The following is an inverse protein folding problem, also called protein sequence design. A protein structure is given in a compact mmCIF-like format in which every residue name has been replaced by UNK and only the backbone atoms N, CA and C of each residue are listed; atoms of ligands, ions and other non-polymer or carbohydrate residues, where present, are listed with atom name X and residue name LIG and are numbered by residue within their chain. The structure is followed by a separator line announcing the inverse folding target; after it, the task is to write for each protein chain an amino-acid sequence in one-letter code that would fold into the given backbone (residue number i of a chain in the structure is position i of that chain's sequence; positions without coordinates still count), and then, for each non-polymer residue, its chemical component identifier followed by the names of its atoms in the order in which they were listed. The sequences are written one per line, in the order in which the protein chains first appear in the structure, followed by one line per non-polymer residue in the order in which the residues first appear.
data_IF_816451188923
#
_entry.id   IF_816451188923
#
_cell.length_a   1.000
_cell.length_b   1.000
_cell.length_c   1.000
_cell.angle_alpha   90.00
_cell.angle_beta   90.00
_cell.angle_gamma   90.00
#
_symmetry.space_group_name_H-M   'P 1'
#
loop_
_entity.id
_entity.type
_entity.pdbx_description
1 polymer ?
#
# COMPACT_ATOMS: atom_id res chain seq x y z
N UNK A 1 -18.30 -2.07 -38.16
CA UNK A 1 -19.06 -2.57 -37.35
C UNK A 1 -18.01 -3.09 -35.90
N UNK A 2 -17.14 -2.83 -35.30
CA UNK A 2 -16.04 -3.17 -34.49
C UNK A 2 -16.83 -3.67 -32.89
N UNK A 3 -17.13 -4.59 -32.65
CA UNK A 3 -17.08 -5.14 -31.05
C UNK A 3 -16.37 -6.44 -31.11
N UNK A 4 -15.96 -6.29 -29.84
CA UNK A 4 -14.92 -7.45 -29.18
C UNK A 4 -13.49 -7.22 -28.89
N UNK A 5 -13.17 -6.41 -28.12
CA UNK A 5 -11.77 -6.50 -27.60
C UNK A 5 -11.79 -5.92 -26.51
N UNK A 6 -12.44 -6.64 -25.02
CA UNK A 6 -12.08 -6.09 -23.97
C UNK A 6 -12.17 -7.48 -23.03
N UNK A 7 -13.29 -8.47 -23.36
CA UNK A 7 -13.14 -9.88 -22.39
C UNK A 7 -11.76 -10.86 -22.53
N UNK A 8 -10.63 -10.30 -23.82
CA UNK A 8 -9.45 -11.34 -24.26
C UNK A 8 -8.64 -10.58 -23.27
N UNK A 9 -8.31 -9.34 -23.06
CA UNK A 9 -7.24 -8.82 -21.47
C UNK A 9 -7.43 -9.44 -20.00
N UNK A 10 -8.84 -9.83 -19.68
CA UNK A 10 -8.70 -10.51 -18.29
C UNK A 10 -7.94 -11.65 -18.13
N UNK A 11 -7.76 -12.68 -19.45
CA UNK A 11 -7.38 -14.15 -19.08
C UNK A 11 -5.91 -14.11 -18.38
N UNK A 12 -5.26 -13.44 -18.80
CA UNK A 12 -4.06 -13.12 -18.55
C UNK A 12 -3.63 -12.90 -16.58
N UNK A 13 -4.97 -12.26 -16.14
CA UNK A 13 -5.02 -11.63 -14.61
C UNK A 13 -5.84 -12.70 -13.78
N UNK A 14 -5.65 -14.26 -14.86
CA UNK A 14 -6.22 -15.07 -13.65
C UNK A 14 -5.01 -15.55 -12.48
N UNK A 15 -4.68 -15.54 -12.85
CA UNK A 15 -3.02 -15.87 -11.28
C UNK A 15 -3.27 -14.51 -10.44
N UNK A 16 -3.62 -13.24 -9.84
CA UNK A 16 -3.22 -12.27 -9.23
C UNK A 16 -5.18 -12.51 -7.70
N UNK A 17 -4.63 -12.65 -6.43
CA UNK A 17 -5.30 -12.75 -5.80
C UNK A 17 -6.30 -12.01 -5.74
N UNK A 18 -7.43 -11.98 -5.18
CA UNK A 18 -8.23 -10.91 -4.89
C UNK A 18 -8.55 -9.83 -3.75
N UNK A 19 -8.13 -8.40 -3.67
CA UNK A 19 -7.74 -7.53 -2.80
C UNK A 19 -9.21 -7.14 -2.12
N UNK A 20 -9.53 -7.54 -0.98
CA UNK A 20 -10.07 -6.80 0.17
C UNK A 20 -10.92 -6.09 -0.02
N UNK A 21 -12.45 -5.52 0.23
CA UNK A 21 -13.06 -3.79 0.35
C UNK A 21 -12.14 -3.38 1.27
N UNK A 22 -11.31 -3.77 2.69
CA UNK A 22 -11.03 -2.91 3.74
C UNK A 22 -10.09 -1.61 3.31
N UNK A 23 -8.84 -2.57 2.33
CA UNK A 23 -7.89 -1.80 1.67
C UNK A 23 -8.69 -0.57 0.67
N UNK A 24 -9.59 -0.54 0.11
CA UNK A 24 -10.07 0.63 -0.99
C UNK A 24 -10.80 1.42 -0.14
N UNK A 25 -11.61 0.68 1.26
CA UNK A 25 -11.90 1.57 2.69
C UNK A 25 -11.19 2.10 2.70
N UNK A 26 -9.94 2.15 3.40
CA UNK A 26 -8.82 2.43 3.91
C UNK A 26 -8.52 3.59 3.55
N UNK A 27 -8.22 3.77 2.01
CA UNK A 27 -7.68 4.86 1.12
C UNK A 27 -8.58 5.47 1.05
N UNK A 28 -10.15 5.19 0.21
CA UNK A 28 -10.73 5.71 -0.50
C UNK A 28 -12.05 6.35 0.64
N UNK A 29 -12.25 5.89 1.53
CA UNK A 29 -12.99 5.95 2.21
C UNK A 29 -12.93 7.01 3.48
N UNK A 30 -11.90 6.25 4.39
CA UNK A 30 -11.45 7.26 5.32
C UNK A 30 -10.09 8.54 4.69
N UNK A 31 -9.66 8.44 4.07
CA UNK A 31 -8.83 9.37 3.66
C UNK A 31 -9.35 10.48 2.66
N UNK A 32 -9.51 9.72 1.18
CA UNK A 32 -9.74 10.56 0.01
C UNK A 32 -11.12 11.01 -0.37
N UNK A 33 -11.98 10.42 0.09
CA UNK A 33 -13.37 10.59 -0.17
C UNK A 33 -13.56 11.03 -1.43
N UNK A 34 -13.99 10.10 -2.18
CA UNK A 34 -13.93 10.22 -3.07
C UNK A 34 -15.23 11.04 -4.08
N UNK A 35 -15.53 12.07 -4.30
CA UNK A 35 -16.52 12.58 -5.27
C UNK A 35 -16.39 13.20 -6.69
N UNK A 36 -17.74 13.59 -7.21
CA UNK A 36 -17.70 14.16 -8.48
C UNK A 36 -16.73 13.12 -9.89
N UNK A 37 -15.85 13.80 -10.68
CA UNK A 37 -15.55 13.37 -11.10
C UNK A 37 -14.19 12.42 -11.03
N UNK A 38 -13.55 12.62 -9.79
CA UNK A 38 -12.83 11.10 -9.11
C UNK A 38 -13.87 10.04 -8.91
N UNK A 39 -14.91 10.04 -8.05
CA UNK A 39 -15.71 8.78 -7.90
C UNK A 39 -16.50 8.35 -9.34
N UNK A 40 -16.57 9.27 -9.98
CA UNK A 40 -16.55 8.52 -11.79
C UNK A 40 -15.45 7.79 -12.16
N UNK A 41 -14.10 8.35 -11.81
CA UNK A 41 -13.35 7.89 -12.58
C UNK A 41 -12.49 6.28 -11.65
N UNK A 42 -13.33 6.56 -10.84
CA UNK A 42 -13.29 5.07 -10.10
C UNK A 42 -14.16 3.88 -10.65
N UNK A 43 -15.57 4.33 -10.53
CA UNK A 43 -16.57 3.34 -11.35
C UNK A 43 -16.09 3.18 -12.72
N UNK A 44 -15.11 3.92 -13.74
CA UNK A 44 -15.21 3.37 -14.94
C UNK A 44 -13.98 2.61 -14.96
N UNK A 45 -12.93 2.39 -13.62
CA UNK A 45 -12.02 0.91 -13.50
C UNK A 45 -12.53 0.12 -12.46
N UNK A 46 -13.96 0.44 -12.38
CA UNK A 46 -15.00 -1.26 -11.54
C UNK A 46 -14.61 -1.19 -10.28
N UNK A 47 -14.71 0.18 -9.73
CA UNK A 47 -14.28 0.54 -8.16
C UNK A 47 -15.42 1.82 -8.06
N UNK A 48 -17.01 1.46 -7.31
CA UNK A 48 -18.18 1.89 -6.88
C UNK A 48 -17.91 2.19 -5.22
N UNK A 49 -17.42 3.38 -5.27
CA UNK A 49 -17.36 3.66 -3.32
C UNK A 49 -18.88 3.58 -2.83
N UNK A 50 -19.96 3.92 -3.35
CA UNK A 50 -21.12 3.70 -2.91
C UNK A 50 -21.87 2.40 -2.77
N UNK A 51 -21.15 1.44 -3.64
CA UNK A 51 -21.55 0.04 -3.69
C UNK A 51 -20.70 -0.75 -3.77
N UNK A 52 -19.75 -0.94 -2.37
CA UNK A 52 -18.43 -1.62 -2.12
C UNK A 52 -18.94 -3.01 -2.23
N UNK A 53 -18.04 -3.51 -2.98
CA UNK A 53 -18.11 -5.58 -2.96
C UNK A 53 -17.15 -6.03 -2.16
N UNK A 54 -17.32 -7.05 -1.45
CA UNK A 54 -16.71 -7.39 -0.73
C UNK A 54 -14.70 -7.94 -0.91
N UNK A 55 -14.61 -8.09 -2.38
CA UNK A 55 -13.55 -8.47 -2.75
C UNK A 55 -13.19 -7.94 -4.19
N UNK A 56 -12.00 -7.53 -4.97
CA UNK A 56 -12.23 -7.00 -6.28
C UNK A 56 -10.80 -7.88 -6.98
N UNK A 57 -10.29 -7.94 -7.99
CA UNK A 57 -9.50 -8.27 -9.05
C UNK A 57 -8.16 -7.31 -8.52
N UNK A 58 -7.26 -7.94 -8.34
CA UNK A 58 -5.68 -6.73 -8.59
C UNK A 58 -5.88 -5.88 -9.31
N UNK A 59 -6.05 -5.74 -10.55
CA UNK A 59 -6.21 -4.98 -11.99
C UNK A 59 -7.15 -3.69 -11.65
N UNK A 60 -8.13 -4.07 -10.70
CA UNK A 60 -9.01 -2.96 -10.03
C UNK A 60 -8.56 -2.13 -9.05
N UNK A 61 -7.52 -2.41 -8.54
CA UNK A 61 -6.68 -1.59 -7.55
C UNK A 61 -5.97 -0.95 -7.61
N UNK A 62 -5.14 -1.59 -8.58
CA UNK A 62 -4.09 -0.63 -9.18
C UNK A 62 -4.29 0.27 -10.17
N UNK A 63 -5.69 0.26 -10.90
CA UNK A 63 -6.01 1.33 -11.81
C UNK A 63 -7.01 2.11 -11.27
N UNK A 64 -7.67 2.05 -9.72
CA UNK A 64 -7.82 2.85 -8.91
C UNK A 64 -7.02 3.75 -7.79
N UNK A 65 -5.61 3.04 -7.88
CA UNK A 65 -4.16 3.71 -7.35
C UNK A 65 -3.95 4.46 -8.41
N UNK A 66 -3.86 4.52 -9.76
CA UNK A 66 -3.54 5.40 -10.44
C UNK A 66 -4.67 6.43 -10.90
N UNK A 67 -5.86 6.06 -10.69
CA UNK A 67 -6.92 7.13 -10.75
C UNK A 67 -6.63 7.85 -9.34
N UNK A 68 -6.68 7.61 -8.29
CA UNK A 68 -6.04 8.36 -6.95
C UNK A 68 -5.16 9.20 -7.45
N UNK A 69 -4.02 8.65 -7.46
CA UNK A 69 -2.93 9.60 -7.55
C UNK A 69 -2.80 10.73 -8.76
N UNK A 70 -4.05 10.56 -9.81
CA UNK A 70 -3.94 11.24 -10.66
C UNK A 70 -4.82 12.55 -10.13
N UNK A 71 -6.07 12.30 -9.55
CA UNK A 71 -6.61 13.50 -8.69
C UNK A 71 -6.16 14.17 -7.55
N UNK A 72 -5.58 13.23 -6.47
CA UNK A 72 -4.81 13.42 -5.35
C UNK A 72 -3.56 14.23 -5.74
N UNK A 73 -2.83 14.36 -6.46
CA UNK A 73 -1.37 14.48 -6.56
C UNK A 73 -1.18 14.75 -8.04
N UNK A 74 -1.90 15.22 -8.83
CA UNK A 74 -1.65 15.86 -9.93
C UNK A 74 -0.26 16.85 -10.50
N UNK A 75 -0.08 17.52 -9.53
CA UNK A 75 1.44 17.91 -9.81
C UNK A 75 2.84 16.87 -9.62
N UNK A 76 2.58 15.80 -8.66
CA UNK A 76 3.65 15.16 -8.70
C UNK A 76 3.86 14.10 -9.41
N UNK A 77 5.52 13.68 -9.51
CA UNK A 77 5.82 12.48 -10.38
C UNK A 77 5.35 11.12 -9.85
N UNK A 78 4.91 10.17 -10.69
CA UNK A 78 4.17 9.09 -10.06
C UNK A 78 4.55 8.03 -9.10
N UNK A 79 6.59 8.68 -8.92
CA UNK A 79 6.89 7.36 -7.30
C UNK A 79 6.34 8.36 -6.40
N UNK A 80 6.53 9.96 -6.29
CA UNK A 80 6.42 10.23 -5.53
C UNK A 80 4.65 10.64 -4.93
N UNK A 81 3.77 10.74 -6.05
CA UNK A 81 2.59 10.17 -5.61
C UNK A 81 2.26 9.14 -5.10
N UNK A 82 2.07 7.63 -5.65
CA UNK A 82 2.13 6.83 -4.84
C UNK A 82 3.00 6.18 -3.88
N UNK A 83 3.85 7.28 -3.76
CA UNK A 83 4.27 7.37 -1.64
C UNK A 83 3.71 7.77 -0.84
N UNK A 84 2.92 8.68 -1.47
CA UNK A 84 1.94 9.79 -0.86
C UNK A 84 0.82 8.86 -0.41
N UNK A 85 0.08 8.15 -2.04
CA UNK A 85 -0.76 7.36 -1.44
C UNK A 85 -0.97 5.90 -0.21
N UNK A 86 0.63 5.78 -0.74
CA UNK A 86 0.70 4.68 0.06
C UNK A 86 0.77 5.05 1.56
N UNK A 87 0.95 6.29 2.12
CA UNK A 87 1.53 6.79 3.86
C UNK A 87 -0.21 7.13 3.81
N UNK A 88 -1.33 7.47 3.06
CA UNK A 88 -2.54 7.72 3.19
C UNK A 88 -3.36 6.48 3.29
N UNK A 89 -2.87 5.35 2.83
CA UNK A 89 -3.08 4.33 3.28
C UNK A 89 -3.33 3.81 4.62
N UNK A 90 -2.11 3.81 5.29
CA UNK A 90 -1.79 3.62 6.43
C UNK A 90 -2.63 4.56 7.61
N UNK A 91 -2.54 5.61 7.12
CA UNK A 91 -3.76 6.64 7.95
C UNK A 91 -5.17 6.32 7.43
N UNK A 92 -5.45 6.03 6.43
CA UNK A 92 -6.96 5.72 6.60
C UNK A 92 -7.07 4.52 7.38
N UNK A 93 -6.59 3.29 7.00
CA UNK A 93 -6.08 2.18 8.06
C UNK A 93 -6.06 2.20 9.43
N UNK A 94 -5.68 3.01 9.73
CA UNK A 94 -5.04 3.41 11.24
C UNK A 94 -6.52 4.31 11.81
N UNK A 95 -7.47 4.40 10.59
CA UNK A 95 -8.83 5.08 11.08
C UNK A 95 -9.82 4.35 11.98
N UNK A 96 -9.83 2.85 11.23
CA UNK A 96 -10.85 1.63 11.85
C UNK A 96 -10.76 0.95 13.36
N UNK A 97 -11.18 0.27 13.91
CA UNK A 97 -11.00 0.08 14.77
C UNK A 97 -9.42 -0.70 15.43
N UNK A 98 -9.24 -1.94 14.69
CA UNK A 98 -8.09 -2.30 14.88
C UNK A 98 -6.57 -1.55 14.81
N UNK A 99 -6.96 -0.59 13.47
CA UNK A 99 -5.91 0.40 13.15
C UNK A 99 -5.59 1.16 14.14
N UNK A 100 -6.57 1.65 15.07
CA UNK A 100 -6.39 2.87 16.10
C UNK A 100 -5.62 1.90 17.40
N UNK A 101 -6.10 1.28 17.37
CA UNK A 101 -5.54 0.11 18.94
C UNK A 101 -3.74 -0.25 18.48
N UNK A 102 -3.86 -0.74 17.13
CA UNK A 102 -1.96 -0.42 16.66
C UNK A 102 -1.38 0.38 16.39
N UNK A 103 -2.04 1.52 16.33
CA UNK A 103 -1.29 2.90 16.10
C UNK A 103 -1.10 3.45 17.67
N UNK A 104 -2.07 3.40 18.44
CA UNK A 104 -1.91 3.61 19.92
C UNK A 104 -0.71 3.11 20.51
N UNK A 105 -0.88 1.42 20.07
CA UNK A 105 0.54 0.64 20.82
C UNK A 105 1.79 0.83 19.89
N UNK A 106 1.88 1.60 18.65
CA UNK A 106 3.09 1.29 17.92
C UNK A 106 4.35 2.22 18.77
N UNK A 107 4.34 3.45 19.04
CA UNK A 107 5.59 3.99 20.02
C UNK A 107 5.59 2.90 21.34
N UNK A 108 4.97 2.16 21.57
CA UNK A 108 5.53 1.48 23.34
C UNK A 108 5.91 0.23 22.50
N UNK A 109 5.68 -0.36 21.52
CA UNK A 109 6.34 -1.72 21.04
C UNK A 109 7.26 -1.40 20.17
N UNK A 110 7.75 0.08 19.16
CA UNK A 110 9.69 0.42 19.19
C UNK A 110 9.04 0.03 17.77
N UNK A 111 10.07 0.82 16.93
CA UNK A 111 9.71 0.43 15.42
C UNK A 111 10.34 -0.85 15.01
N UNK A 112 11.95 -1.55 15.54
CA UNK A 112 11.59 -2.59 15.09
C UNK A 112 10.74 -4.18 14.91
N UNK A 113 9.92 -4.04 16.12
CA UNK A 113 8.80 -4.76 16.00
C UNK A 113 7.55 -4.52 15.37
N UNK A 114 7.26 -3.28 15.49
CA UNK A 114 6.18 -2.63 14.64
C UNK A 114 6.69 -2.99 12.96
N UNK A 115 7.49 -2.84 12.59
CA UNK A 115 7.89 -3.52 11.25
C UNK A 115 7.82 -4.82 10.79
N UNK A 116 8.43 -5.56 11.77
CA UNK A 116 8.11 -6.97 11.89
C UNK A 116 6.82 -7.77 11.69
N UNK A 117 5.78 -7.31 12.16
CA UNK A 117 4.30 -7.08 12.00
C UNK A 117 3.82 -7.27 10.39
N UNK A 118 4.27 -6.30 9.93
CA UNK A 118 4.12 -6.00 8.44
C UNK A 118 3.80 -6.87 7.48
N UNK A 119 4.65 -7.76 7.57
CA UNK A 119 4.40 -9.07 6.67
C UNK A 119 2.90 -10.25 6.81
N UNK A 120 2.54 -9.92 8.33
CA UNK A 120 1.45 -10.92 8.57
C UNK A 120 0.34 -10.04 8.15
N UNK A 121 0.41 -8.80 8.69
CA UNK A 121 -0.61 -7.82 8.29
C UNK A 121 -1.31 -7.88 6.53
N UNK A 122 -0.39 -7.72 5.92
CA UNK A 122 0.22 -7.70 4.38
C UNK A 122 -0.73 -9.32 3.76
N UNK A 123 -0.53 -10.32 3.94
CA UNK A 123 -0.69 -11.40 4.25
C UNK A 123 -2.06 -12.00 4.27
N UNK A 124 -2.76 -11.04 5.49
CA UNK A 124 -4.22 -11.53 5.83
C UNK A 124 -4.51 -10.52 4.97
N UNK A 125 -4.59 -10.04 3.84
CA UNK A 125 -5.68 -9.30 3.26
C UNK A 125 -4.90 -10.08 1.13
N UNK A 126 -4.12 -10.14 1.15
CA UNK A 126 -3.13 -10.19 -0.66
C UNK A 126 -1.97 -11.59 -0.27
N UNK A 127 -2.80 -13.24 -0.08
CA UNK A 127 -2.30 -14.27 -0.19
C UNK A 127 -1.11 -13.81 -1.62
N UNK A 128 -1.25 -13.55 -2.64
CA UNK A 128 -0.88 -13.05 -3.56
C UNK A 128 0.60 -12.51 -3.87
N UNK A 129 0.83 -11.84 -2.26
CA UNK A 129 1.88 -10.52 -2.53
C UNK A 129 2.82 -11.27 -1.10
N UNK A 130 3.89 -11.44 -1.18
CA UNK A 130 4.56 -11.88 -0.36
C UNK A 130 5.73 -10.71 0.34
N UNK A 131 5.56 -10.21 1.37
CA UNK A 131 7.15 -9.28 2.03
C UNK A 131 8.01 -10.12 2.62
N UNK A 132 8.95 -10.03 2.88
CA UNK A 132 10.02 -10.24 3.38
C UNK A 132 11.07 -9.28 4.35
N UNK A 133 11.04 -9.65 5.30
CA UNK A 133 12.04 -8.41 6.47
C UNK A 133 12.88 -9.26 6.59
N UNK A 134 14.17 -8.81 6.69
CA UNK A 134 15.58 -9.01 7.26
C UNK A 134 16.48 -8.16 7.61
N UNK A 135 16.41 -8.50 9.19
CA UNK A 135 17.98 -7.26 9.81
C UNK A 135 19.48 -6.89 9.38
N UNK A 136 19.54 -6.02 9.13
CA UNK A 136 21.35 -6.01 8.71
C UNK A 136 21.57 -5.10 9.85
N UNK A 137 21.31 -4.81 10.78
CA UNK A 137 21.41 -4.00 12.05
C UNK A 137 20.56 -2.79 12.46
N UNK A 138 21.09 -2.14 13.90
CA UNK A 138 19.96 -1.55 14.41
C UNK A 138 19.98 -0.70 13.64
N UNK A 139 18.09 -0.75 13.15
CA UNK A 139 17.66 0.48 12.10
C UNK A 139 17.99 0.59 10.74
N UNK A 140 18.58 -0.94 10.39
CA UNK A 140 18.67 -0.93 9.27
C UNK A 140 17.96 -2.44 8.81
N UNK A 141 17.02 -2.16 7.70
CA UNK A 141 16.37 -3.72 7.27
C UNK A 141 16.40 -3.45 6.12
N UNK A 142 15.94 -4.62 5.35
CA UNK A 142 15.66 -5.09 3.82
C UNK A 142 14.58 -5.45 3.73
N UNK A 143 13.43 -5.19 2.99
CA UNK A 143 12.36 -5.94 2.62
C UNK A 143 12.50 -6.22 1.37
N UNK A 144 11.89 -7.34 1.14
CA UNK A 144 11.96 -8.28 -0.38
C UNK A 144 10.33 -8.48 -0.39
N UNK A 145 9.98 -7.86 -1.68
CA UNK A 145 9.01 -8.15 -1.71
C UNK A 145 8.87 -8.73 -3.60
N UNK A 146 7.64 -9.88 -3.39
CA UNK A 146 7.29 -10.30 -5.21
C UNK A 146 5.54 -9.83 -5.31
N UNK A 147 5.17 -9.44 -6.10
CA UNK A 147 3.55 -8.77 -5.95
C UNK A 147 3.80 -9.20 -8.03
N UNK A 148 2.75 -9.87 -8.04
CA UNK A 148 2.09 -10.29 -9.58
C UNK A 148 2.08 -8.56 -10.34
N UNK A 149 1.95 -7.09 -9.73
CA UNK A 149 1.95 -6.57 -10.08
C UNK A 149 2.35 -5.18 -9.06
N UNK A 150 3.97 -5.41 -9.22
CA UNK A 150 4.87 -4.63 -8.28
C UNK A 150 4.43 -2.50 -8.75
N UNK A 151 3.93 -2.30 -7.04
CA UNK A 151 3.93 -1.35 -6.84
C UNK A 151 4.91 -0.47 -5.89
N UNK A 152 6.39 -0.29 -6.06
CA UNK A 152 7.58 -0.12 -4.88
C UNK A 152 7.60 0.81 -4.16
N UNK A 153 7.24 2.02 -4.78
CA UNK A 153 6.91 3.41 -4.17
C UNK A 153 5.31 3.39 -3.41
N UNK A 154 5.20 2.76 -3.89
CA UNK A 154 3.61 2.41 -3.02
C UNK A 154 3.64 1.92 -1.21
N UNK A 155 4.44 0.98 -1.78
CA UNK A 155 4.67 -0.22 -0.39
C UNK A 155 5.78 0.89 0.30
N UNK A 156 6.52 1.88 -0.08
CA UNK A 156 8.00 2.44 -0.03
C UNK A 156 6.84 3.29 1.36
N UNK A 157 5.66 4.32 0.75
CA UNK A 157 5.67 4.89 1.80
C UNK A 157 4.42 4.57 2.81
N UNK A 158 4.02 2.90 2.47
CA UNK A 158 3.10 2.04 3.63
C UNK A 158 4.24 1.68 5.11
N UNK A 159 5.65 1.68 4.27
CA UNK A 159 6.46 1.01 5.33
C UNK A 159 6.99 2.73 5.82
N UNK A 160 6.87 3.82 5.41
CA UNK A 160 7.33 4.63 6.12
C UNK A 160 6.15 5.41 7.07
N UNK A 161 4.94 5.33 6.55
CA UNK A 161 3.94 5.65 7.70
C UNK A 161 3.91 5.05 8.97
N UNK A 162 4.32 3.79 8.76
CA UNK A 162 3.81 2.37 9.55
C UNK A 162 5.06 2.89 10.74
N UNK A 163 6.24 2.73 9.95
CA UNK A 163 7.48 3.48 11.01
C UNK A 163 7.68 4.65 12.01
N UNK A 164 6.76 5.41 11.22
CA UNK A 164 6.42 6.85 11.52
C UNK A 164 5.26 6.81 12.83
N UNK A 165 4.87 5.86 12.94
CA UNK A 165 3.99 5.51 14.26
C UNK A 165 4.65 5.26 15.24
N UNK A 166 5.79 5.00 15.13
CA UNK A 166 6.69 5.11 17.02
C UNK A 166 7.62 5.76 16.88
N UNK A 167 7.62 7.19 15.85
CA UNK A 167 8.16 8.13 16.48
C UNK A 167 9.20 8.40 15.32
N UNK A 168 9.64 7.37 14.32
CA UNK A 168 11.23 7.72 14.45
C UNK A 168 11.47 7.98 12.73
N UNK A 169 11.90 8.71 12.22
CA UNK A 169 11.96 9.55 10.63
C UNK A 169 13.08 8.36 9.65
N UNK A 170 11.85 7.30 8.95
CA UNK A 170 12.80 6.20 8.31
C UNK A 170 12.81 6.79 6.49
N UNK A 171 14.00 6.43 6.39
CA UNK A 171 13.86 6.45 5.03
C UNK A 171 13.61 5.27 4.31
N UNK A 172 13.36 5.33 3.00
CA UNK A 172 13.08 3.61 2.57
C UNK A 172 13.59 4.30 0.85
N UNK A 173 14.04 3.21 0.41
CA UNK A 173 14.86 3.46 -0.77
C UNK A 173 14.96 1.88 -1.60
N UNK A 174 14.10 1.97 -3.05
CA UNK A 174 14.50 1.16 -4.15
C UNK A 174 15.81 1.01 -4.19
N UNK A 175 16.24 -0.45 -3.93
CA UNK A 175 17.57 -1.01 -4.50
C UNK A 175 17.44 -1.89 -5.91
N UNK A 176 16.17 -3.24 -5.97
CA UNK A 176 16.64 -3.39 -7.28
C UNK A 176 14.74 -3.51 -7.53
N UNK A 177 14.87 -3.37 -9.04
CA UNK A 177 13.11 -4.02 -9.46
C UNK A 177 13.70 -4.43 -10.32
N UNK A 178 12.81 -5.85 -10.47
CA UNK A 178 12.44 -6.75 -11.88
C UNK A 178 11.03 -7.05 -11.77
N UNK A 179 10.63 -7.68 -12.76
CA UNK A 179 9.21 -7.93 -13.24
C UNK A 179 8.33 -7.93 -12.34
N UNK A 180 8.47 -8.74 -11.27
CA UNK A 180 7.59 -9.13 -10.20
C UNK A 180 7.85 -9.30 -8.60
N UNK A 181 9.31 -8.82 -8.70
CA UNK A 181 9.82 -8.30 -7.06
C UNK A 181 10.74 -7.55 -7.18
N UNK A 182 10.68 -6.94 -6.18
CA UNK A 182 11.69 -5.82 -5.72
C UNK A 182 12.53 -5.56 -4.37
N UNK A 183 13.08 -4.86 -4.14
CA UNK A 183 13.68 -5.19 -2.99
C UNK A 183 13.88 -3.49 -2.74
N UNK A 184 13.54 -3.34 -1.35
CA UNK A 184 13.67 -1.91 -0.55
C UNK A 184 14.58 -1.59 0.43
N UNK A 185 15.66 -0.73 0.88
CA UNK A 185 16.22 -0.18 2.36
C UNK A 185 15.58 0.23 2.64
N UNK A 186 15.12 0.19 3.88
CA UNK A 186 14.80 0.70 5.11
C UNK A 186 15.74 1.08 6.27
N UNK A 187 15.49 2.42 6.98
CA UNK A 187 16.61 2.53 7.87
C UNK A 187 15.97 4.06 8.73
N UNK A 188 15.95 3.71 9.66
CA UNK A 188 15.80 5.18 10.77
C UNK A 188 17.47 5.50 11.55
N UNK A 189 17.22 6.53 12.23
CA UNK A 189 18.42 6.59 13.02
C UNK A 189 17.67 6.04 14.46
N UNK A 190 19.16 5.12 15.00
CA UNK A 190 18.75 4.16 16.23
C UNK A 190 18.25 5.28 17.16
N UNK A 191 17.26 4.62 17.95
CA UNK A 191 16.90 5.71 19.18
C UNK A 191 18.25 5.54 20.15
N UNK A 192 18.64 6.55 20.53
CA UNK A 192 19.88 7.53 21.26
C UNK A 192 18.89 7.20 22.89
N UNK A 193 19.08 6.30 23.12
CA UNK A 193 18.34 5.75 24.80
C UNK A 193 19.56 6.69 25.30
N UNK A 194 18.82 7.79 26.19
CA UNK A 194 19.47 8.47 27.59
C UNK A 194 19.90 7.37 28.24
N UNK A 195 21.21 7.01 28.39
CA UNK A 195 22.29 6.40 29.04
C UNK A 195 21.87 6.45 30.69
#
# INVERSE_FOLDING_TARGET
MRQTSGAQEWAHAESAGPVPQRDFEGLFGNVLRPEGAFAAGLREVGYDPEQPRERYPLAVWREALEVARRHAHPGLSAPLAYRALGRQFVQGFGQTVVGKVFAAAAPLIGAERVLARLPAYLRAGRDDMRLELRALGPGRWQAQVEDPQPLPDFVAGVIEEVLGLTGVAPLVQLLVQGERHYTLAVSWAPETGAS
#
